data_IF_627657157222
#
_entry.id   IF_627657157222
#
_cell.length_a   1.000
_cell.length_b   1.000
_cell.length_c   1.000
_cell.angle_alpha   90.00
_cell.angle_beta   90.00
_cell.angle_gamma   90.00
#
_symmetry.space_group_name_H-M   'P 1'
#
loop_
_entity.id
_entity.type
_entity.pdbx_description
1 polymer ?
#
# COMPACT_ATOMS: atom_id res chain seq x y z
N UNK A 1 -53.26 -23.10 -0.53
CA UNK A 1 -53.07 -22.85 0.94
C UNK A 1 -51.15 -23.37 1.29
N UNK A 2 -50.85 -24.57 0.51
CA UNK A 2 -49.63 -25.05 1.60
C UNK A 2 -48.88 -24.66 0.25
N UNK A 3 -48.40 -23.94 -0.86
CA UNK A 3 -47.60 -23.32 -1.34
C UNK A 3 -47.64 -21.90 -1.06
N UNK A 4 -48.55 -21.50 -0.71
CA UNK A 4 -48.47 -20.48 0.33
C UNK A 4 -47.98 -20.03 1.94
N UNK A 5 -48.21 -21.24 2.36
CA UNK A 5 -47.29 -21.61 3.54
C UNK A 5 -45.83 -21.90 3.19
N UNK A 6 -45.56 -22.28 2.34
CA UNK A 6 -43.97 -22.41 2.07
C UNK A 6 -43.09 -21.21 2.08
N UNK A 7 -44.20 -20.70 0.75
CA UNK A 7 -43.33 -19.15 0.38
C UNK A 7 -43.41 -18.12 1.97
N UNK A 8 -44.44 -18.31 3.00
CA UNK A 8 -44.37 -17.71 4.34
C UNK A 8 -42.96 -18.49 4.58
N UNK A 9 -42.65 -19.25 5.35
CA UNK A 9 -42.01 -20.07 5.65
C UNK A 9 -40.59 -19.63 4.93
N UNK A 10 -40.42 -19.32 3.93
CA UNK A 10 -39.27 -19.31 2.98
C UNK A 10 -39.05 -17.40 3.72
N UNK A 11 -39.81 -17.10 3.75
CA UNK A 11 -39.74 -15.13 3.66
C UNK A 11 -39.49 -15.06 5.24
N UNK A 12 -39.69 -16.12 6.16
CA UNK A 12 -40.03 -15.90 7.57
C UNK A 12 -38.51 -16.71 8.12
N UNK A 13 -38.11 -17.25 7.39
CA UNK A 13 -36.49 -17.81 7.62
C UNK A 13 -35.78 -17.07 7.76
N UNK A 14 -35.50 -16.18 9.07
CA UNK A 14 -34.22 -15.17 9.51
C UNK A 14 -33.03 -15.91 8.91
N UNK A 15 -32.39 -15.02 8.29
CA UNK A 15 -31.09 -15.41 8.04
C UNK A 15 -30.12 -16.14 9.29
N UNK A 16 -29.64 -16.82 9.23
CA UNK A 16 -28.92 -17.39 10.50
C UNK A 16 -27.74 -16.84 10.25
N UNK A 17 -27.08 -15.58 11.41
CA UNK A 17 -25.82 -14.92 11.34
C UNK A 17 -25.25 -15.51 12.47
N UNK A 18 -24.11 -16.43 12.28
CA UNK A 18 -23.06 -17.05 12.64
C UNK A 18 -21.64 -16.40 12.16
N UNK A 19 -20.87 -16.21 13.33
CA UNK A 19 -19.66 -16.03 12.92
C UNK A 19 -19.19 -17.63 13.67
N UNK A 20 -18.27 -17.55 12.68
CA UNK A 20 -17.52 -19.04 12.96
C UNK A 20 -16.59 -19.29 13.97
N UNK A 21 -16.94 -20.00 14.89
CA UNK A 21 -16.58 -20.58 15.96
C UNK A 21 -15.11 -20.99 15.88
N UNK A 22 -14.15 -21.13 14.76
CA UNK A 22 -12.99 -21.03 15.21
C UNK A 22 -12.12 -19.91 15.28
N UNK A 23 -11.77 -19.61 16.21
CA UNK A 23 -10.94 -18.01 16.47
C UNK A 23 -9.71 -17.83 15.09
N UNK A 24 -9.19 -18.74 14.70
CA UNK A 24 -8.72 -18.04 13.86
C UNK A 24 -9.50 -18.03 12.28
N UNK A 25 -10.20 -18.34 12.12
CA UNK A 25 -11.44 -17.46 11.19
C UNK A 25 -11.99 -16.39 11.32
N UNK A 26 -12.01 -16.49 12.54
CA UNK A 26 -12.86 -14.80 13.14
C UNK A 26 -11.46 -13.25 13.24
N UNK A 27 -10.04 -14.49 13.70
CA UNK A 27 -9.08 -13.13 13.30
C UNK A 27 -9.02 -12.69 11.85
N UNK A 28 -9.18 -13.78 10.91
CA UNK A 28 -8.74 -13.28 9.71
C UNK A 28 -10.05 -12.60 9.29
N UNK A 29 -10.99 -12.42 9.68
CA UNK A 29 -12.27 -11.78 8.86
C UNK A 29 -12.09 -10.54 9.26
N UNK A 30 -11.92 -10.17 10.75
CA UNK A 30 -11.37 -8.94 11.26
C UNK A 30 -9.91 -8.32 10.88
N UNK A 31 -9.27 -8.84 10.18
CA UNK A 31 -7.95 -8.77 9.72
C UNK A 31 -8.23 -7.93 8.02
N UNK A 32 -9.15 -8.80 7.57
CA UNK A 32 -9.57 -8.45 6.20
C UNK A 32 -10.62 -7.17 6.33
N UNK A 33 -11.08 -6.69 6.85
CA UNK A 33 -12.06 -5.87 7.03
C UNK A 33 -11.35 -4.89 7.45
N UNK A 34 -10.35 -4.77 8.49
CA UNK A 34 -9.72 -3.93 8.99
C UNK A 34 -9.18 -3.35 7.58
N UNK A 35 -8.06 -4.43 7.05
CA UNK A 35 -7.57 -3.95 5.79
C UNK A 35 -7.84 -3.47 4.75
N UNK A 36 -9.41 -3.68 4.56
CA UNK A 36 -9.71 -2.92 3.13
C UNK A 36 -10.03 -1.40 4.17
N UNK A 37 -10.92 -1.02 5.21
CA UNK A 37 -10.97 0.31 5.50
C UNK A 37 -10.01 1.05 5.82
N UNK A 38 -9.22 0.27 6.06
CA UNK A 38 -7.54 1.81 6.33
C UNK A 38 -7.10 1.64 4.60
N UNK A 39 -7.07 0.40 4.02
CA UNK A 39 -6.56 0.71 2.75
C UNK A 39 -7.67 1.69 1.63
N UNK A 40 -8.54 1.20 2.05
CA UNK A 40 -9.45 2.78 1.11
C UNK A 40 -9.15 3.74 1.68
N UNK A 41 -9.10 4.34 2.96
CA UNK A 41 -8.06 5.43 3.31
C UNK A 41 -6.96 5.85 2.59
N UNK A 42 -6.16 5.18 2.87
CA UNK A 42 -4.83 5.20 2.35
C UNK A 42 -4.74 5.14 1.05
N UNK A 43 -5.42 4.75 -0.01
CA UNK A 43 -4.97 4.76 -1.37
C UNK A 43 -6.12 5.72 -1.83
N UNK A 44 -7.20 6.02 -1.28
CA UNK A 44 -8.09 7.15 -1.79
C UNK A 44 -7.08 8.16 -1.63
N UNK A 45 -6.90 8.92 -0.11
CA UNK A 45 -6.55 9.92 -0.54
C UNK A 45 -4.61 9.94 -1.43
N UNK A 46 -4.21 8.78 -1.64
CA UNK A 46 -3.06 8.90 -2.37
C UNK A 46 -3.68 9.51 -3.89
N UNK A 47 -4.77 8.84 -4.21
CA UNK A 47 -5.43 9.34 -5.39
C UNK A 47 -6.15 10.32 -5.80
N UNK A 48 -6.57 11.01 -4.30
CA UNK A 48 -7.14 12.73 -4.69
C UNK A 48 -5.57 13.18 -4.20
N UNK A 49 -4.81 13.08 -3.48
CA UNK A 49 -3.32 13.90 -3.70
C UNK A 49 -3.21 13.99 -5.52
N UNK A 50 -2.73 13.20 -6.19
CA UNK A 50 -2.53 12.96 -7.39
C UNK A 50 -3.54 13.39 -8.33
N UNK A 51 -4.77 13.37 -8.36
CA UNK A 51 -5.61 13.20 -9.49
C UNK A 51 -5.90 14.75 -9.32
N UNK A 52 -6.49 15.20 -8.14
CA UNK A 52 -7.47 16.22 -7.58
C UNK A 52 -6.05 17.55 -7.01
N UNK A 53 -5.61 17.31 -5.72
CA UNK A 53 -4.81 17.75 -4.81
C UNK A 53 -3.81 18.62 -5.14
N UNK A 54 -2.70 17.95 -6.35
CA UNK A 54 -2.26 18.58 -6.34
C UNK A 54 -2.21 19.60 -7.94
N UNK A 55 -3.44 19.50 -8.77
CA UNK A 55 -3.88 20.09 -10.08
C UNK A 55 -4.34 21.19 -9.27
N UNK A 56 -5.28 20.73 -8.72
CA UNK A 56 -6.08 21.78 -8.09
C UNK A 56 -4.96 23.16 -7.49
N UNK A 57 -3.81 22.59 -6.75
CA UNK A 57 -3.30 23.37 -6.07
C UNK A 57 -2.25 24.85 -6.81
N UNK A 58 -2.08 24.09 -8.04
CA UNK A 58 -1.87 24.68 -8.99
C UNK A 58 -2.34 25.63 -9.68
N UNK A 59 -4.26 26.26 -9.73
CA UNK A 59 -4.69 26.61 -10.21
C UNK A 59 -5.33 27.56 -8.84
N UNK A 60 -4.85 27.40 -7.99
CA UNK A 60 -5.26 28.87 -6.72
C UNK A 60 -3.95 29.72 -6.57
N UNK A 61 -4.60 30.60 -6.38
CA UNK A 61 -3.68 32.39 -6.12
C UNK A 61 -3.14 32.06 -4.84
N UNK A 62 -1.76 32.62 -4.65
CA UNK A 62 -0.72 32.22 -3.85
C UNK A 62 -1.25 32.19 -2.53
N UNK A 63 -1.70 33.41 -2.09
CA UNK A 63 -2.46 33.42 -1.02
C UNK A 63 -3.65 32.84 -0.73
N UNK A 64 -4.85 32.41 -1.29
CA UNK A 64 -5.70 31.22 -0.73
C UNK A 64 -4.99 29.86 -0.85
N UNK A 65 -4.00 29.75 -1.56
CA UNK A 65 -3.15 28.24 -1.69
C UNK A 65 -2.24 28.21 0.00
N UNK A 66 -1.62 29.71 0.09
CA UNK A 66 -0.93 29.49 1.76
C UNK A 66 -2.31 29.46 2.42
N UNK A 67 -3.24 29.86 2.67
CA UNK A 67 -4.12 29.57 3.88
C UNK A 67 -5.07 28.09 4.11
N UNK A 68 -5.18 27.75 2.44
CA UNK A 68 -5.44 26.19 2.66
C UNK A 68 -5.04 25.06 2.60
N UNK A 69 -3.24 25.15 2.11
CA UNK A 69 -2.51 24.07 2.30
C UNK A 69 -2.35 23.59 3.44
N UNK A 70 -1.93 24.50 4.39
CA UNK A 70 -1.67 24.13 5.56
C UNK A 70 -2.43 23.25 6.46
N UNK A 71 -4.28 23.40 6.65
CA UNK A 71 -5.24 23.73 7.00
C UNK A 71 -5.37 22.23 6.31
N UNK A 72 -5.38 21.58 5.26
CA UNK A 72 -6.13 20.35 4.19
C UNK A 72 -4.81 19.19 4.35
N UNK A 73 -3.80 19.89 4.27
CA UNK A 73 -2.58 18.40 4.21
C UNK A 73 -2.12 17.98 5.53
N UNK A 74 -2.52 18.91 6.86
CA UNK A 74 -2.06 18.74 8.06
C UNK A 74 -2.81 17.23 8.31
N UNK A 75 -4.70 17.25 8.29
CA UNK A 75 -5.33 16.85 8.37
C UNK A 75 -5.43 15.33 7.10
N UNK A 76 -5.03 15.67 6.02
CA UNK A 76 -5.11 14.12 5.24
C UNK A 76 -3.90 13.44 5.23
N UNK A 77 -2.59 14.04 5.68
CA UNK A 77 -1.19 13.60 6.08
C UNK A 77 -1.07 12.87 6.99
N UNK A 78 -1.97 13.24 8.62
CA UNK A 78 -1.96 12.39 9.59
C UNK A 78 -3.21 11.10 9.35
N UNK A 79 -4.20 11.11 8.07
CA UNK A 79 -5.12 10.35 7.78
C UNK A 79 -4.20 9.03 6.97
N UNK A 80 -3.53 9.69 6.20
CA UNK A 80 -2.68 9.11 4.71
C UNK A 80 -1.70 7.98 5.55
N UNK A 81 -0.74 8.84 7.07
CA UNK A 81 0.25 7.96 7.44
C UNK A 81 0.13 6.94 8.03
N UNK A 82 -1.22 6.88 9.03
CA UNK A 82 -1.39 6.45 9.99
C UNK A 82 -2.37 5.09 9.47
N UNK A 83 -3.68 5.34 8.62
CA UNK A 83 -3.97 4.33 7.45
C UNK A 83 -3.29 3.39 6.80
N UNK A 84 -1.93 4.25 6.22
CA UNK A 84 -0.77 2.97 5.37
C UNK A 84 -0.27 2.26 6.47
N UNK A 85 0.30 2.62 7.84
CA UNK A 85 0.93 2.01 8.83
C UNK A 85 -0.32 0.75 9.14
N UNK A 86 -1.46 1.11 9.74
CA UNK A 86 -2.51 0.21 9.93
C UNK A 86 -2.64 -1.09 8.80
N UNK A 87 -2.89 -0.46 7.59
CA UNK A 87 -3.29 -1.34 6.35
C UNK A 87 -2.00 -2.38 6.42
N UNK A 88 -0.48 -1.86 6.52
CA UNK A 88 0.59 -2.79 6.00
C UNK A 88 0.34 -4.17 7.21
N UNK A 89 0.19 -3.07 8.37
CA UNK A 89 0.47 -4.02 9.88
C UNK A 89 -0.69 -5.57 10.00
N UNK A 90 -1.50 -4.98 9.77
CA UNK A 90 -2.91 -6.12 9.23
C UNK A 90 -2.49 -6.86 7.83
N UNK A 91 -2.15 -6.24 7.48
CA UNK A 91 -2.06 -7.28 5.41
C UNK A 91 -0.51 -8.33 6.43
N UNK A 92 0.06 -7.87 6.66
CA UNK A 92 1.29 -8.96 7.24
C UNK A 92 0.92 -9.72 8.58
N UNK A 93 -0.06 -9.36 9.38
CA UNK A 93 -0.52 -10.35 10.23
C UNK A 93 -0.92 -11.25 9.53
N UNK A 94 -2.34 -10.82 8.73
CA UNK A 94 -3.00 -11.87 7.59
C UNK A 94 -2.21 -12.79 6.71
N UNK A 95 -0.82 -11.78 5.64
CA UNK A 95 0.17 -12.90 5.06
C UNK A 95 0.86 -13.95 5.72
N UNK A 96 1.62 -13.59 7.33
CA UNK A 96 1.55 -14.63 8.03
C UNK A 96 0.84 -15.73 8.35
N UNK A 97 -0.32 -15.63 8.19
CA UNK A 97 -1.47 -16.82 8.86
C UNK A 97 -1.43 -17.67 7.54
N UNK A 98 -1.47 -17.10 6.01
CA UNK A 98 -0.65 -17.96 4.75
C UNK A 98 0.17 -18.29 4.84
N UNK A 99 0.98 -17.94 4.63
CA UNK A 99 2.73 -18.24 5.09
C UNK A 99 2.43 -19.79 5.92
N UNK A 100 2.37 -19.52 7.56
CA UNK A 100 1.97 -20.91 8.48
C UNK A 100 0.81 -21.73 7.76
N UNK A 101 0.17 -21.37 7.20
CA UNK A 101 -0.74 -22.81 6.41
C UNK A 101 -0.35 -23.51 5.53
N UNK A 102 0.14 -22.96 4.32
CA UNK A 102 1.11 -23.37 3.49
C UNK A 102 2.35 -23.95 4.25
N UNK A 103 3.03 -23.69 5.43
CA UNK A 103 3.83 -24.30 5.70
C UNK A 103 3.48 -25.36 6.59
N UNK A 104 2.55 -25.77 7.04
CA UNK A 104 2.12 -26.93 7.89
C UNK A 104 1.44 -27.76 6.25
N UNK A 105 1.16 -27.49 5.60
CA UNK A 105 0.28 -28.26 4.53
C UNK A 105 1.90 -28.94 3.70
N UNK A 106 3.05 -28.64 3.60
CA UNK A 106 4.72 -28.66 3.01
C UNK A 106 5.05 -29.52 3.96
N UNK A 107 4.51 -30.01 5.11
CA UNK A 107 5.22 -30.93 6.58
C UNK A 107 6.25 -29.78 7.35
N UNK A 108 6.49 -28.91 7.32
CA UNK A 108 7.74 -28.25 7.68
C UNK A 108 7.36 -26.96 7.99
N UNK A 109 6.74 -27.03 9.44
CA UNK A 109 6.50 -25.62 9.85
C UNK A 109 7.28 -24.21 9.77
N UNK A 110 8.86 -24.54 10.13
CA UNK A 110 9.40 -23.43 9.74
C UNK A 110 10.31 -22.78 8.81
N UNK A 111 9.59 -23.35 7.80
CA UNK A 111 9.38 -22.52 6.56
C UNK A 111 8.52 -21.30 6.60
N UNK A 112 7.71 -20.99 7.60
CA UNK A 112 6.87 -19.67 7.33
C UNK A 112 8.10 -18.53 7.88
N UNK A 113 9.42 -18.89 8.31
CA UNK A 113 10.38 -18.27 9.28
C UNK A 113 11.34 -17.44 7.48
N UNK A 114 11.83 -18.40 7.13
CA UNK A 114 12.32 -18.42 5.70
C UNK A 114 11.54 -17.88 4.85
N UNK A 115 10.53 -18.14 4.39
CA UNK A 115 9.62 -17.11 3.34
C UNK A 115 9.50 -16.11 4.08
N UNK A 116 9.06 -15.48 4.80
CA UNK A 116 9.03 -14.46 5.49
C UNK A 116 10.19 -13.62 5.49
N UNK A 117 11.47 -13.93 5.76
CA UNK A 117 12.77 -13.38 5.99
C UNK A 117 13.04 -13.08 4.49
N UNK A 118 13.04 -13.58 3.61
CA UNK A 118 13.36 -13.51 2.26
C UNK A 118 12.77 -12.39 1.53
N UNK A 119 10.90 -12.47 1.82
CA UNK A 119 10.21 -11.56 1.46
C UNK A 119 10.74 -10.36 2.05
N UNK A 120 11.02 -10.16 3.62
CA UNK A 120 11.31 -9.02 3.31
C UNK A 120 12.58 -8.63 3.55
N UNK A 121 13.31 -9.26 3.44
CA UNK A 121 15.18 -9.02 3.20
C UNK A 121 15.13 -8.39 1.26
N UNK A 122 14.10 -9.42 0.58
CA UNK A 122 13.99 -8.71 -1.04
C UNK A 122 13.58 -7.53 -1.04
N UNK A 123 12.79 -7.13 -0.31
CA UNK A 123 11.12 -5.75 -0.24
C UNK A 123 12.05 -4.80 0.39
N UNK A 124 13.06 -4.80 1.11
CA UNK A 124 14.01 -3.74 2.09
C UNK A 124 15.02 -3.26 0.79
N UNK A 125 15.74 -4.87 0.45
CA UNK A 125 17.12 -4.17 -1.03
C UNK A 125 16.30 -3.43 -2.17
N UNK A 126 15.40 -4.43 -2.50
CA UNK A 126 14.33 -2.95 -3.83
C UNK A 126 14.17 -1.80 -3.24
N UNK A 127 13.51 -1.44 -1.69
CA UNK A 127 13.21 0.12 -1.22
C UNK A 127 14.68 0.91 -1.53
N UNK A 128 15.70 -0.08 -0.83
CA UNK A 128 16.92 0.50 -1.10
C UNK A 128 17.52 1.23 -1.95
N UNK A 129 17.23 0.69 -3.12
CA UNK A 129 17.96 0.69 -4.64
C UNK A 129 16.79 1.14 -5.49
N UNK A 130 15.24 1.59 -4.81
CA UNK A 130 14.71 2.40 -5.18
C UNK A 130 14.58 4.13 -4.68
N UNK A 131 14.64 4.23 -3.79
CA UNK A 131 15.33 5.35 -2.28
C UNK A 131 15.97 6.52 -3.12
N UNK A 132 17.07 6.21 -3.81
CA UNK A 132 17.53 7.55 -4.76
C UNK A 132 17.09 8.00 -6.20
N UNK A 133 16.62 7.21 -6.30
CA UNK A 133 15.52 7.62 -7.74
C UNK A 133 14.21 8.51 -7.44
N UNK A 134 14.03 8.61 -5.95
CA UNK A 134 12.92 9.63 -5.23
C UNK A 134 13.55 11.23 -4.86
N UNK A 135 14.66 10.99 -5.38
CA UNK A 135 15.49 12.36 -5.46
C UNK A 135 16.61 12.81 -6.57
N UNK A 136 15.50 13.64 -7.53
CA UNK A 136 16.18 13.83 -8.72
C UNK A 136 17.44 14.81 -8.17
N UNK A 137 18.41 14.59 -9.20
CA UNK A 137 19.47 14.94 -9.54
C UNK A 137 19.70 15.75 -10.62
N UNK A 138 20.75 15.74 -10.98
CA UNK A 138 21.85 16.09 -12.65
C UNK A 138 21.52 14.84 -12.87
N UNK A 139 20.96 15.37 -14.78
CA UNK A 139 21.39 14.17 -15.41
C UNK A 139 20.66 13.21 -15.85
N UNK A 140 21.10 11.94 -16.13
CA UNK A 140 19.64 11.26 -16.67
C UNK A 140 18.49 10.73 -15.78
N UNK A 141 19.42 10.56 -14.66
CA UNK A 141 17.94 10.28 -13.51
C UNK A 141 17.03 11.96 -13.10
N UNK A 142 17.51 12.80 -13.24
CA UNK A 142 16.15 13.99 -14.22
C UNK A 142 14.89 13.61 -14.57
N UNK A 143 15.39 12.67 -15.75
CA UNK A 143 14.39 12.72 -16.64
C UNK A 143 13.71 11.74 -15.95
N UNK A 144 12.22 11.71 -16.21
CA UNK A 144 10.86 11.29 -15.02
C UNK A 144 11.04 9.77 -15.91
N UNK A 145 10.61 9.43 -17.25
CA UNK A 145 10.79 8.31 -17.70
C UNK A 145 11.80 7.43 -17.55
N UNK A 146 13.07 7.76 -17.72
CA UNK A 146 14.26 6.80 -16.83
C UNK A 146 14.41 6.74 -15.64
N UNK A 147 13.41 7.50 -14.75
CA UNK A 147 13.37 7.23 -13.16
C UNK A 147 11.77 5.73 -13.52
N UNK A 148 11.27 6.11 -14.25
CA UNK A 148 9.88 5.22 -14.12
C UNK A 148 10.39 3.70 -14.46
N UNK A 149 11.19 3.82 -15.43
CA UNK A 149 11.73 2.45 -16.27
C UNK A 149 12.55 1.99 -15.16
N UNK A 150 13.97 2.43 -14.38
CA UNK A 150 14.66 1.73 -13.41
C UNK A 150 13.96 0.86 -11.92
N UNK A 151 12.67 1.92 -12.07
CA UNK A 151 11.80 1.74 -10.63
C UNK A 151 10.97 0.59 -10.78
N UNK A 152 10.27 0.46 -12.30
CA UNK A 152 9.62 -0.60 -12.61
C UNK A 152 10.34 -1.82 -12.70
N UNK A 153 11.73 -1.75 -13.57
CA UNK A 153 12.64 -2.83 -13.70
C UNK A 153 13.02 -3.44 -11.76
N UNK A 154 13.38 -2.98 -11.07
CA UNK A 154 13.61 -3.32 -9.77
C UNK A 154 12.50 -3.97 -9.25
N UNK A 155 11.51 -3.53 -9.16
CA UNK A 155 10.27 -3.95 -8.67
C UNK A 155 9.95 -5.36 -9.07
N UNK A 156 9.78 -5.36 -10.45
CA UNK A 156 9.66 -6.66 -11.51
C UNK A 156 10.49 -7.88 -11.16
N UNK A 157 12.33 -7.32 -10.74
CA UNK A 157 13.10 -8.08 -10.27
C UNK A 157 12.73 -8.64 -9.21
N UNK A 158 12.70 -7.82 -8.03
CA UNK A 158 12.83 -8.24 -6.59
C UNK A 158 11.00 -9.34 -6.75
N UNK A 159 9.87 -8.73 -7.53
CA UNK A 159 8.70 -9.72 -7.43
C UNK A 159 8.97 -11.13 -7.94
N UNK A 160 9.57 -11.32 -8.91
CA UNK A 160 10.77 -12.50 -10.10
C UNK A 160 10.93 -13.11 -8.65
N UNK A 161 12.41 -12.47 -7.93
CA UNK A 161 13.46 -12.85 -6.77
C UNK A 161 12.20 -13.54 -5.75
N UNK A 162 11.63 -12.99 -5.22
CA UNK A 162 10.71 -13.64 -4.53
C UNK A 162 9.56 -14.59 -4.79
N UNK A 163 8.98 -14.76 -6.05
CA UNK A 163 8.34 -15.75 -6.65
C UNK A 163 9.29 -16.98 -6.43
N UNK A 164 11.13 -17.09 -7.16
CA UNK A 164 11.72 -17.79 -6.80
C UNK A 164 12.03 -18.42 -5.65
N UNK A 165 12.10 -17.75 -5.03
CA UNK A 165 12.55 -18.01 -3.02
C UNK A 165 11.55 -18.92 -2.92
N UNK A 166 10.14 -18.51 -2.84
CA UNK A 166 9.02 -18.61 -2.32
C UNK A 166 8.03 -20.02 -3.03
N UNK A 167 8.60 -20.01 -3.93
CA UNK A 167 7.50 -21.35 -5.16
C UNK A 167 8.19 -22.70 -4.24
N UNK A 168 7.13 -23.62 -4.35
CA UNK A 168 7.25 -24.83 -3.98
C UNK A 168 5.84 -25.59 -4.06
N UNK A 169 5.55 -26.73 -4.36
CA UNK A 169 4.59 -27.79 -4.64
C UNK A 169 3.13 -27.17 -3.45
N UNK A 170 3.50 -26.83 -2.39
CA UNK A 170 2.02 -26.71 -1.77
C UNK A 170 2.34 -25.42 -1.20
N UNK A 171 2.78 -24.45 -2.10
CA UNK A 171 2.53 -23.33 -1.81
C UNK A 171 1.17 -22.65 -2.74
N UNK A 172 0.22 -21.95 -2.33
CA UNK A 172 -1.31 -21.39 -2.26
C UNK A 172 -1.07 -20.23 -3.51
N UNK A 173 -1.32 -20.33 -4.47
CA UNK A 173 -1.58 -18.83 -5.36
C UNK A 173 -1.79 -17.30 -4.46
N UNK A 174 -2.70 -17.51 -3.25
CA UNK A 174 -2.73 -16.55 -1.89
C UNK A 174 -1.49 -15.94 -1.57
N UNK A 175 -0.64 -16.87 -1.24
CA UNK A 175 0.79 -16.68 -0.78
C UNK A 175 1.85 -16.46 -1.99
N UNK A 176 2.07 -16.30 -3.39
CA UNK A 176 2.45 -16.16 -4.22
C UNK A 176 1.76 -14.16 -4.62
N UNK A 177 0.31 -14.51 -4.68
CA UNK A 177 0.40 -13.32 -5.09
C UNK A 177 0.07 -11.75 -3.73
N UNK A 178 0.51 -12.39 -2.84
CA UNK A 178 0.20 -11.45 -1.96
C UNK A 178 2.22 -11.06 -1.50
N UNK A 179 2.71 -11.98 -2.01
CA UNK A 179 3.70 -12.10 -1.95
C UNK A 179 4.34 -10.62 -2.69
N UNK A 180 3.98 -10.97 -3.49
CA UNK A 180 4.01 -9.38 -4.93
C UNK A 180 3.66 -8.50 -3.80
N UNK A 181 2.16 -8.46 -4.10
CA UNK A 181 1.35 -7.35 -3.96
C UNK A 181 1.82 -6.47 -2.48
N UNK A 182 1.50 -7.49 -1.79
CA UNK A 182 2.09 -6.95 -0.21
C UNK A 182 3.38 -6.37 0.27
N UNK A 183 4.37 -6.71 -0.94
CA UNK A 183 5.64 -6.26 -0.74
C UNK A 183 5.52 -4.97 -1.71
N UNK A 184 4.72 -4.98 -2.48
CA UNK A 184 4.80 -3.14 -3.35
C UNK A 184 4.40 -2.24 -2.21
N UNK A 185 2.91 -3.16 -1.89
CA UNK A 185 2.35 -2.23 -0.33
C UNK A 185 3.00 -1.42 0.82
N UNK A 186 4.34 -2.52 1.40
CA UNK A 186 5.31 -2.33 1.68
C UNK A 186 6.29 -1.70 1.75
N UNK A 187 6.68 -1.16 0.11
CA UNK A 187 7.41 -0.12 -0.09
C UNK A 187 6.53 1.31 -0.28
N UNK A 188 5.21 1.22 -0.63
CA UNK A 188 4.56 2.48 -0.35
C UNK A 188 4.44 2.60 1.29
N UNK A 189 4.58 1.82 2.19
CA UNK A 189 4.44 2.41 3.48
C UNK A 189 5.99 3.30 3.99
N UNK A 190 6.84 2.20 3.66
CA UNK A 190 8.56 2.85 3.82
C UNK A 190 8.78 4.39 3.03
N UNK A 191 8.41 4.23 1.69
CA UNK A 191 7.85 5.69 0.80
C UNK A 191 7.15 6.61 1.80
N UNK A 192 5.94 6.08 2.50
CA UNK A 192 4.61 6.84 3.11
C UNK A 192 5.59 7.64 4.27
N UNK A 193 6.35 6.93 4.79
CA UNK A 193 6.86 7.58 6.22
C UNK A 193 8.38 7.93 5.89
N UNK A 194 8.63 7.58 4.83
CA UNK A 194 10.33 7.90 4.87
C UNK A 194 10.63 8.90 3.68
N UNK A 195 9.84 9.16 3.18
CA UNK A 195 10.15 10.67 2.23
C UNK A 195 8.65 11.43 2.25
N UNK A 196 7.78 11.09 1.78
CA UNK A 196 6.37 11.86 1.69
C UNK A 196 5.93 12.38 3.09
N UNK A 197 6.12 11.95 4.21
CA UNK A 197 5.42 12.32 5.79
C UNK A 197 6.70 13.42 5.81
N UNK A 198 8.30 12.79 5.82
CA UNK A 198 9.17 14.06 6.75
C UNK A 198 8.92 15.18 5.41
N UNK A 199 9.15 15.39 4.21
CA UNK A 199 8.83 16.45 3.66
C UNK A 199 7.92 17.36 4.04
N UNK A 200 6.43 16.62 3.46
CA UNK A 200 5.12 17.17 4.01
C UNK A 200 5.03 17.97 5.31
N UNK A 201 5.67 17.32 5.95
CA UNK A 201 5.59 17.84 7.73
C UNK A 201 6.14 19.42 7.68
N UNK A 202 7.63 19.87 7.03
CA UNK A 202 8.39 20.48 6.81
C UNK A 202 7.60 21.47 5.57
N UNK A 203 7.03 21.17 4.62
CA UNK A 203 6.23 21.66 3.77
C UNK A 203 5.26 22.90 4.36
N UNK A 204 4.56 21.66 4.91
CA UNK A 204 3.27 22.60 5.89
C UNK A 204 3.25 23.31 7.02
N UNK A 205 4.51 23.20 7.53
CA UNK A 205 5.51 24.10 8.88
C UNK A 205 6.15 25.49 8.64
N UNK A 206 6.17 25.42 7.19
CA UNK A 206 6.97 26.70 6.67
C UNK A 206 5.77 27.46 5.74
N UNK A 207 5.35 26.84 5.31
CA UNK A 207 4.17 27.54 4.94
C UNK A 207 3.10 27.81 5.73
N UNK A 208 3.34 27.64 7.60
CA UNK A 208 1.99 27.99 8.15
C UNK A 208 2.88 29.61 8.35
N UNK A 209 3.95 29.15 8.82
CA UNK A 209 4.84 30.13 9.60
C UNK A 209 5.02 31.42 8.36
N UNK A 210 4.98 31.27 7.18
CA UNK A 210 4.97 32.32 5.99
C UNK A 210 3.61 32.72 5.88
N UNK A 211 2.65 32.47 6.17
CA UNK A 211 1.46 32.90 6.07
C UNK A 211 0.80 34.00 7.33
N UNK A 212 1.10 33.01 8.68
CA UNK A 212 1.02 33.50 10.29
C UNK A 212 1.79 34.70 10.39
N UNK A 213 3.48 34.59 10.02
CA UNK A 213 4.32 35.31 10.78
C UNK A 213 4.81 36.39 9.25
N UNK A 214 4.58 36.16 8.58
CA UNK A 214 5.87 36.94 6.97
C UNK A 214 7.28 36.32 6.85
N UNK A 215 7.29 35.04 7.69
CA UNK A 215 8.61 34.48 7.47
C UNK A 215 9.09 34.28 5.70
N UNK A 216 9.74 34.10 5.00
CA UNK A 216 9.86 33.62 3.82
C UNK A 216 10.13 32.09 3.92
N UNK A 217 10.04 32.12 2.80
CA UNK A 217 10.15 30.48 2.86
C UNK A 217 11.30 29.82 2.28
N UNK A 218 12.17 28.65 3.04
CA UNK A 218 13.54 28.23 2.91
C UNK A 218 14.12 28.02 1.79
N UNK A 219 14.37 28.28 1.11
CA UNK A 219 15.35 28.22 -0.35
C UNK A 219 15.20 26.74 -0.88
N UNK A 220 15.29 26.04 0.47
CA UNK A 220 15.19 24.65 -0.03
C UNK A 220 13.11 24.08 -0.78
N UNK A 221 12.91 24.81 -0.38
CA UNK A 221 11.41 24.40 0.09
C UNK A 221 10.65 23.80 -1.29
N UNK A 222 11.00 24.45 -2.71
CA UNK A 222 10.92 24.22 -3.82
C UNK A 222 11.35 22.72 -4.12
N UNK A 223 12.51 22.36 -3.62
CA UNK A 223 13.30 20.92 -3.69
C UNK A 223 12.60 20.09 -3.03
N UNK A 224 12.14 20.64 -1.95
CA UNK A 224 11.09 19.31 -1.34
C UNK A 224 10.08 19.16 -1.42
N UNK A 225 9.20 19.86 -2.02
CA UNK A 225 8.46 20.20 -3.20
C UNK A 225 8.15 19.11 -3.72
N UNK A 226 9.27 19.05 -4.95
CA UNK A 226 9.64 18.50 -5.73
C UNK A 226 9.60 16.98 -5.49
N UNK A 227 10.39 16.61 -4.37
CA UNK A 227 10.96 15.36 -3.71
C UNK A 227 9.60 14.91 -3.45
N UNK A 228 8.72 15.36 -2.48
CA UNK A 228 7.31 15.11 -2.22
C UNK A 228 6.32 14.79 -3.42
N UNK A 229 6.72 15.39 -4.08
CA UNK A 229 5.58 14.82 -5.47
C UNK A 229 6.05 13.98 -6.17
N UNK A 230 7.08 13.41 -6.51
CA UNK A 230 7.84 12.68 -7.10
C UNK A 230 7.74 11.29 -6.14
N UNK A 231 8.07 10.86 -4.92
CA UNK A 231 7.79 10.02 -4.02
C UNK A 231 6.43 9.65 -4.14
N UNK A 232 5.29 10.90 -4.22
CA UNK A 232 3.53 10.40 -4.32
C UNK A 232 3.46 10.01 -5.57
N UNK A 233 4.09 10.23 -6.66
CA UNK A 233 4.18 9.64 -7.69
C UNK A 233 4.36 8.48 -7.87
N UNK A 234 5.11 7.90 -7.67
CA UNK A 234 6.48 6.67 -7.34
C UNK A 234 5.04 5.45 -6.69
N UNK A 235 4.20 6.18 -5.34
CA UNK A 235 3.50 5.46 -4.92
C UNK A 235 2.27 5.50 -5.74
N UNK A 236 2.02 6.14 -6.15
CA UNK A 236 0.52 6.49 -6.96
C UNK A 236 0.53 5.09 -8.21
N UNK A 237 1.58 5.44 -9.03
CA UNK A 237 1.81 4.03 -10.08
C UNK A 237 2.13 2.43 -9.76
N UNK A 238 2.88 2.33 -8.79
CA UNK A 238 3.10 1.58 -7.64
C UNK A 238 1.73 0.62 -6.88
N UNK A 239 0.76 1.76 -6.72
CA UNK A 239 -0.59 1.11 -6.43
C UNK A 239 -1.28 0.06 -7.38
N UNK A 240 -1.68 0.29 -8.36
CA UNK A 240 -1.73 -0.41 -9.70
C UNK A 240 -1.89 -1.46 -10.00
N UNK A 241 -0.31 -2.00 -9.67
CA UNK A 241 -0.01 -3.61 -9.78
C UNK A 241 -0.22 -3.86 -8.11
N UNK A 242 0.27 -3.26 -7.28
CA UNK A 242 -0.43 -4.02 -6.09
C UNK A 242 -1.68 -4.06 -5.82
N UNK A 243 -2.93 -3.33 -6.23
CA UNK A 243 -4.31 -3.31 -6.28
C UNK A 243 -4.22 -4.99 -7.26
N UNK A 244 -3.89 -4.68 -8.73
CA UNK A 244 -4.30 -6.16 -9.35
C UNK A 244 -3.48 -7.66 -8.24
N UNK A 245 -2.72 -7.53 -7.45
CA UNK A 245 -2.11 -9.04 -7.19
C UNK A 245 -3.05 -9.00 -6.05
N UNK A 246 -3.47 -8.09 -5.08
CA UNK A 246 -4.03 -8.25 -4.02
C UNK A 246 -6.10 -8.46 -4.64
N UNK A 247 -6.40 -7.95 -5.03
CA UNK A 247 -7.37 -8.29 -5.78
C UNK A 247 -7.12 -9.70 -6.53
N UNK A 248 -6.35 -10.04 -7.32
CA UNK A 248 -6.28 -11.55 -7.69
C UNK A 248 -5.92 -12.71 -6.84
N UNK A 249 -5.45 -12.60 -5.73
CA UNK A 249 -5.12 -13.33 -4.72
C UNK A 249 -5.73 -14.37 -4.03
N UNK A 250 -6.87 -14.23 -4.26
CA UNK A 250 -7.76 -15.21 -4.13
C UNK A 250 -9.08 -15.61 -5.04
N UNK A 251 -9.05 -15.13 -5.92
CA UNK A 251 -10.05 -15.29 -7.16
C UNK A 251 -9.46 -15.91 -8.44
N UNK A 252 -8.24 -15.47 -8.47
CA UNK A 252 -7.59 -15.85 -9.66
C UNK A 252 -6.17 -16.84 -9.37
N UNK A 253 -6.29 -17.95 -9.52
CA UNK A 253 -5.20 -18.99 -9.55
C UNK A 253 -3.97 -18.73 -11.09
N UNK A 254 -3.62 -17.87 -11.13
CA UNK A 254 -2.60 -17.28 -12.45
C UNK A 254 -1.00 -18.23 -12.35
N UNK A 255 -0.67 -17.80 -10.52
CA UNK A 255 0.48 -17.84 -9.90
C UNK A 255 0.78 -19.68 -9.78
N UNK A 256 -0.43 -20.29 -9.08
CA UNK A 256 -0.18 -21.68 -8.79
C UNK A 256 0.25 -22.38 -9.70
N UNK A 257 0.69 -22.62 -11.08
CA UNK A 257 1.64 -22.88 -12.35
C UNK A 257 3.06 -23.21 -12.26
N UNK A 258 3.31 -21.93 -11.36
CA UNK A 258 4.65 -21.58 -11.25
C UNK A 258 5.29 -22.85 -9.85
N UNK A 259 4.72 -23.20 -9.18
CA UNK A 259 4.62 -23.99 -7.98
C UNK A 259 4.79 -25.54 -8.43
N UNK A 260 4.19 -25.91 -9.63
CA UNK A 260 4.16 -26.99 -10.03
C UNK A 260 5.56 -27.49 -10.60
#
# INVERSE_FOLDING_TARGET
MAALLHTLWIILAQPQFSFPSNPIATEQIMLRWLHFIFGIIWIGLLYFFNLVGFPTMKQLDAAVRGKLYPVMMSRAMNWFRWSALVTVLVGLRYYWMILAADAQNSGNPSLVFRWFGYWLLVWLVAYALIYPFQFPGKGLLDNGWVRAIAIAIIVIAAAWVVLILNAGPQVSNGHLSISIGGGIGFLMLLNTWGVVWRVQKRLIQWTRQSVEQGTPMPPEAERLARWGFIASRVGFWLSFPMLFFMGAAEHYPFLSSIAA
#
